data_IF_238304693314
#
_entry.id   IF_238304693314
#
_cell.length_a   1.000
_cell.length_b   1.000
_cell.length_c   1.000
_cell.angle_alpha   90.00
_cell.angle_beta   90.00
_cell.angle_gamma   90.00
#
_symmetry.space_group_name_H-M   'P 1'
#
loop_
_entity.id
_entity.type
_entity.pdbx_description
1 polymer ?
#
# COMPACT_ATOMS: atom_id res chain seq x y z
N UNK A 1 -42.20 -15.53 36.02
CA UNK A 1 -41.05 -16.00 36.00
C UNK A 1 -40.46 -17.03 35.10
N UNK A 2 -41.27 -17.66 34.76
CA UNK A 2 -40.50 -19.06 33.84
C UNK A 2 -40.71 -17.73 32.20
N UNK A 3 -41.84 -17.27 32.05
CA UNK A 3 -41.80 -16.47 30.93
C UNK A 3 -40.55 -15.71 30.66
N UNK A 4 -40.10 -14.73 31.84
CA UNK A 4 -38.76 -14.01 31.53
C UNK A 4 -37.57 -15.26 31.30
N UNK A 5 -37.58 -16.36 31.90
CA UNK A 5 -36.24 -17.58 31.76
C UNK A 5 -36.58 -17.60 30.12
N UNK A 6 -37.59 -18.07 29.28
CA UNK A 6 -37.66 -18.39 28.12
C UNK A 6 -36.94 -17.27 27.25
N UNK A 7 -37.48 -15.77 27.49
CA UNK A 7 -37.16 -14.80 26.87
C UNK A 7 -35.54 -14.77 26.54
N UNK A 8 -34.89 -14.42 28.09
CA UNK A 8 -33.24 -14.72 27.48
C UNK A 8 -32.71 -15.94 27.28
N UNK A 9 -33.62 -16.81 27.32
CA UNK A 9 -32.76 -18.38 26.87
C UNK A 9 -32.75 -18.02 25.16
N UNK A 10 -33.86 -17.36 24.56
CA UNK A 10 -34.10 -17.15 23.22
C UNK A 10 -33.25 -16.12 23.20
N UNK A 11 -33.00 -15.46 23.52
CA UNK A 11 -31.80 -13.88 23.46
C UNK A 11 -30.15 -14.50 23.06
N UNK A 12 -29.75 -15.30 24.34
CA UNK A 12 -28.68 -16.01 24.24
C UNK A 12 -28.80 -17.12 23.05
N UNK A 13 -29.58 -17.79 22.16
CA UNK A 13 -29.20 -18.65 21.40
C UNK A 13 -28.98 -17.64 20.12
N UNK A 14 -30.12 -16.62 19.97
CA UNK A 14 -29.96 -16.02 18.75
C UNK A 14 -28.32 -15.45 18.61
N UNK A 15 -28.24 -14.61 19.62
CA UNK A 15 -26.71 -13.82 20.16
C UNK A 15 -25.11 -15.19 19.76
N UNK A 16 -25.81 -16.48 20.74
CA UNK A 16 -24.67 -17.45 20.54
C UNK A 16 -24.62 -17.62 18.68
N UNK A 17 -25.08 -17.61 17.73
CA UNK A 17 -25.09 -17.82 16.44
C UNK A 17 -25.02 -16.02 15.85
N UNK A 18 -25.12 -15.19 16.62
CA UNK A 18 -24.42 -13.71 15.41
C UNK A 18 -23.31 -13.60 15.57
N UNK A 19 -22.25 -13.80 16.74
CA UNK A 19 -21.15 -13.87 17.24
C UNK A 19 -20.63 -14.26 15.88
N UNK A 20 -20.15 -15.79 15.77
CA UNK A 20 -19.23 -16.38 14.12
C UNK A 20 -19.64 -15.40 12.88
N UNK A 21 -20.63 -15.39 12.98
CA UNK A 21 -21.18 -15.04 11.68
C UNK A 21 -20.51 -13.31 11.65
N UNK A 22 -20.71 -12.77 12.49
CA UNK A 22 -20.38 -11.23 12.38
C UNK A 22 -18.43 -11.43 12.03
N UNK A 23 -17.76 -12.24 12.63
CA UNK A 23 -16.65 -12.36 12.45
C UNK A 23 -16.16 -12.79 10.86
N UNK A 24 -16.85 -13.77 10.33
CA UNK A 24 -16.69 -14.22 8.91
C UNK A 24 -17.14 -12.78 8.00
N UNK A 25 -18.13 -12.02 8.40
CA UNK A 25 -18.65 -11.04 7.38
C UNK A 25 -17.32 -10.03 7.61
N UNK A 26 -16.41 -9.72 9.13
CA UNK A 26 -15.38 -9.20 8.97
C UNK A 26 -14.12 -9.09 8.18
N UNK A 27 -13.60 -10.50 8.16
CA UNK A 27 -13.20 -10.96 7.74
C UNK A 27 -13.32 -10.72 6.07
N UNK A 28 -14.04 -11.22 5.71
CA UNK A 28 -14.26 -11.11 3.82
C UNK A 28 -14.06 -9.62 3.62
N UNK A 29 -15.00 -8.84 4.37
CA UNK A 29 -15.11 -7.35 4.20
C UNK A 29 -13.63 -6.46 4.01
N UNK A 30 -12.75 -6.99 4.97
CA UNK A 30 -11.09 -6.66 4.91
C UNK A 30 -10.84 -7.16 3.54
N UNK A 31 -10.91 -8.52 3.50
CA UNK A 31 -9.88 -9.24 2.01
C UNK A 31 -10.45 -8.38 0.85
N UNK A 32 -12.17 -8.11 0.55
CA UNK A 32 -12.31 -7.37 -0.64
C UNK A 32 -11.43 -5.86 -0.58
N UNK A 33 -11.87 -5.62 0.42
CA UNK A 33 -11.43 -3.80 0.48
C UNK A 33 -9.91 -4.00 -0.15
N UNK A 34 -8.96 -4.53 0.13
CA UNK A 34 -7.33 -4.81 0.21
C UNK A 34 -7.54 -5.14 -1.25
N UNK A 35 -8.20 -6.45 -1.95
CA UNK A 35 -8.30 -6.71 -3.42
C UNK A 35 -8.73 -5.63 -3.96
N UNK A 36 -9.87 -4.84 -3.73
CA UNK A 36 -10.12 -3.36 -4.71
C UNK A 36 -9.12 -2.65 -4.42
N UNK A 37 -8.27 -2.02 -3.62
CA UNK A 37 -7.13 -1.45 -3.18
C UNK A 37 -6.24 -1.76 -4.30
N UNK A 38 -5.58 -3.21 -4.28
CA UNK A 38 -4.27 -4.04 -5.22
C UNK A 38 -5.35 -3.23 -6.67
N UNK A 39 -6.73 -3.75 -7.08
CA UNK A 39 -6.96 -3.25 -8.69
C UNK A 39 -6.77 -1.97 -9.04
N UNK A 40 -7.02 -0.78 -7.95
CA UNK A 40 -6.67 0.62 -8.42
C UNK A 40 -5.33 0.94 -8.77
N UNK A 41 -3.87 0.14 -7.58
CA UNK A 41 -2.62 0.58 -7.93
C UNK A 41 -2.29 -0.23 -8.86
N UNK A 42 -2.60 -1.25 -9.43
CA UNK A 42 -2.78 -2.11 -10.96
C UNK A 42 -3.24 -1.40 -11.78
N UNK A 43 -4.30 -0.55 -11.81
CA UNK A 43 -4.66 0.27 -13.12
C UNK A 43 -3.64 1.91 -13.10
N UNK A 44 -3.26 2.32 -11.68
CA UNK A 44 -2.54 3.34 -11.96
C UNK A 44 -0.80 2.69 -11.98
N UNK A 45 -0.41 1.70 -11.85
CA UNK A 45 0.73 1.38 -12.76
C UNK A 45 0.74 0.80 -14.12
N UNK A 46 -0.53 0.19 -14.41
CA UNK A 46 -0.73 0.25 -15.86
C UNK A 46 -1.21 2.01 -16.89
N UNK A 47 -1.60 2.45 -16.19
CA UNK A 47 -1.37 4.13 -16.50
C UNK A 47 -0.14 4.39 -16.72
N UNK A 48 0.47 4.35 -15.47
CA UNK A 48 2.00 4.99 -15.72
C UNK A 48 3.18 4.32 -16.77
N UNK A 49 3.26 3.19 -16.97
CA UNK A 49 3.65 2.15 -18.15
C UNK A 49 2.95 2.51 -19.46
N UNK A 50 1.52 2.71 -19.99
CA UNK A 50 1.24 3.63 -20.60
C UNK A 50 1.38 4.73 -20.96
N UNK A 51 2.19 5.61 -20.16
CA UNK A 51 2.77 6.85 -20.14
C UNK A 51 4.19 7.16 -20.71
N UNK A 52 5.07 6.31 -19.93
CA UNK A 52 6.09 6.26 -20.07
C UNK A 52 6.98 5.13 -20.58
N UNK A 53 6.24 4.36 -21.09
CA UNK A 53 6.63 2.86 -21.83
C UNK A 53 7.50 1.52 -20.61
N UNK A 54 7.58 2.00 -19.27
CA UNK A 54 8.10 0.89 -18.38
C UNK A 54 7.28 0.97 -16.69
N UNK A 55 7.43 0.26 -16.45
CA UNK A 55 6.50 -0.02 -15.17
C UNK A 55 7.67 1.11 -13.85
N UNK A 56 6.96 1.51 -13.25
CA UNK A 56 7.74 2.37 -11.54
C UNK A 56 8.79 1.82 -11.12
N UNK A 57 9.87 2.39 -11.40
CA UNK A 57 10.89 1.45 -10.78
C UNK A 57 10.59 1.58 -8.78
N UNK A 58 11.22 0.25 -8.94
CA UNK A 58 10.58 -0.66 -7.33
C UNK A 58 12.12 -0.12 -7.21
N UNK A 59 12.10 -0.09 -5.09
CA UNK A 59 13.40 -0.01 -4.35
C UNK A 59 14.39 -1.22 -4.36
N UNK A 60 15.13 -1.72 -5.02
CA UNK A 60 16.28 -2.89 -5.30
C UNK A 60 16.20 -3.16 -4.02
N UNK A 61 16.75 -2.93 -2.97
CA UNK A 61 16.96 -2.80 -1.93
C UNK A 61 16.17 -3.52 -0.57
N UNK A 62 14.96 -2.74 -0.61
CA UNK A 62 13.92 -3.16 0.01
C UNK A 62 12.36 -2.96 -0.55
N UNK A 63 11.89 -3.82 -0.68
CA UNK A 63 10.49 -3.97 -0.99
C UNK A 63 9.41 -3.49 -0.77
N UNK A 64 9.47 -3.33 0.71
CA UNK A 64 8.81 -2.83 1.83
C UNK A 64 8.61 -1.14 1.70
N UNK A 65 9.94 -1.03 1.82
CA UNK A 65 9.87 0.95 1.80
C UNK A 65 10.20 1.04 0.42
N UNK A 66 9.31 1.12 -0.50
CA UNK A 66 9.40 1.83 -1.91
C UNK A 66 8.41 2.82 -2.25
N UNK A 67 9.10 3.26 -3.55
CA UNK A 67 8.92 4.62 -3.74
C UNK A 67 7.32 4.74 -4.34
N UNK A 68 6.76 3.86 -4.94
CA UNK A 68 5.46 3.35 -5.86
C UNK A 68 4.67 4.59 -5.37
N UNK A 69 4.42 5.06 -4.71
CA UNK A 69 3.66 6.28 -4.11
C UNK A 69 4.27 7.20 -4.54
N UNK A 70 5.12 8.29 -4.84
CA UNK A 70 5.88 8.97 -4.92
C UNK A 70 5.92 9.19 -6.83
N UNK A 71 6.25 7.96 -7.28
CA UNK A 71 6.15 7.59 -8.81
C UNK A 71 4.84 7.78 -9.27
N UNK A 72 3.91 7.07 -8.43
CA UNK A 72 2.31 7.48 -9.17
C UNK A 72 1.69 8.41 -8.49
N UNK A 73 2.14 8.94 -7.97
CA UNK A 73 1.49 10.51 -7.64
C UNK A 73 2.27 11.61 -8.49
N UNK A 74 2.84 11.31 -8.76
CA UNK A 74 4.54 12.41 -9.32
C UNK A 74 4.92 13.50 -8.33
N UNK A 75 5.72 13.99 -9.42
CA UNK A 75 6.58 15.06 -8.18
C UNK A 75 7.20 16.34 -9.04
N UNK A 76 7.66 17.40 -8.50
CA UNK A 76 8.24 18.50 -8.87
C UNK A 76 9.56 18.43 -7.89
N UNK A 77 10.49 18.49 -8.69
CA UNK A 77 12.01 19.04 -8.23
C UNK A 77 11.86 20.47 -8.27
N UNK A 78 11.97 20.80 -6.59
CA UNK A 78 12.23 21.96 -6.52
C UNK A 78 13.60 22.92 -6.85
N UNK A 79 13.71 23.90 -6.99
CA UNK A 79 15.24 24.62 -7.14
C UNK A 79 16.17 24.30 -5.77
N UNK A 80 15.69 24.07 -4.81
CA UNK A 80 16.50 23.67 -3.65
C UNK A 80 16.16 22.69 -3.58
N UNK A 81 16.35 21.37 -4.67
CA UNK A 81 17.01 19.96 -4.60
C UNK A 81 16.11 18.96 -3.69
N UNK A 82 14.52 19.63 -3.17
CA UNK A 82 13.57 19.04 -2.76
C UNK A 82 12.36 18.46 -3.67
N UNK A 83 12.12 16.89 -3.30
CA UNK A 83 10.85 16.22 -4.35
C UNK A 83 9.90 16.94 -3.60
N UNK A 84 9.03 17.39 -4.22
CA UNK A 84 7.40 17.54 -3.39
C UNK A 84 6.62 17.02 -4.61
N UNK A 85 5.41 15.97 -4.09
CA UNK A 85 4.61 15.54 -4.61
C UNK A 85 3.52 16.41 -5.14
N UNK A 86 2.61 16.11 -6.60
CA UNK A 86 2.06 17.38 -7.00
C UNK A 86 0.59 17.44 -5.78
N UNK A 87 0.54 16.64 -5.11
CA UNK A 87 -0.80 16.67 -4.17
C UNK A 87 -0.15 17.98 -2.70
N UNK A 88 1.42 17.62 -2.86
CA UNK A 88 2.21 18.70 -1.50
C UNK A 88 2.18 17.95 -0.77
N UNK A 89 1.48 16.70 -0.61
CA UNK A 89 1.35 16.18 0.68
C UNK A 89 2.69 15.01 1.48
N UNK A 90 3.76 15.16 0.74
CA UNK A 90 5.03 14.85 1.05
C UNK A 90 6.41 15.08 0.20
N UNK A 91 7.11 15.25 1.13
CA UNK A 91 8.32 15.77 0.11
C UNK A 91 9.46 15.24 0.49
N UNK A 92 10.92 15.02 0.19
CA UNK A 92 11.61 14.37 0.45
C UNK A 92 13.17 14.82 -0.39
N UNK A 93 14.79 15.35 0.32
CA UNK A 93 15.19 15.96 -0.09
C UNK A 93 16.25 15.03 -0.94
N UNK A 94 16.66 15.30 -2.37
CA UNK A 94 17.22 14.25 -3.30
C UNK A 94 18.26 13.60 -2.82
N UNK A 95 18.79 14.19 -1.95
CA UNK A 95 20.09 13.57 -0.92
C UNK A 95 19.32 12.46 0.03
N UNK A 96 18.43 12.49 0.08
CA UNK A 96 18.04 11.53 1.01
C UNK A 96 17.06 10.27 0.09
N UNK A 97 16.35 10.17 -0.94
CA UNK A 97 15.90 9.51 -1.70
C UNK A 97 16.56 7.98 -2.02
N UNK A 98 17.82 8.49 -2.14
CA UNK A 98 18.54 6.98 -2.20
C UNK A 98 18.48 5.90 -0.99
N UNK A 99 19.20 7.00 -0.01
CA UNK A 99 18.80 6.60 1.31
C UNK A 99 17.34 5.84 1.82
N UNK A 100 16.23 5.98 1.66
CA UNK A 100 15.06 6.04 1.98
C UNK A 100 14.78 4.72 0.77
N UNK A 101 14.87 4.74 -0.40
CA UNK A 101 14.27 3.58 -1.37
C UNK A 101 15.24 3.47 -2.24
N UNK A 102 16.68 3.70 -2.34
CA UNK A 102 17.34 2.85 -2.98
C UNK A 102 17.75 3.14 -5.00
N UNK A 103 17.22 4.48 -4.96
CA UNK A 103 17.43 4.98 -6.40
C UNK A 103 17.54 6.84 -6.28
N UNK A 104 18.08 7.15 -7.95
CA UNK A 104 18.66 8.44 -7.31
C UNK A 104 17.32 9.39 -7.75
N UNK A 105 16.53 9.40 -7.68
CA UNK A 105 15.35 10.31 -8.01
C UNK A 105 14.27 9.55 -8.35
N UNK A 106 13.11 10.30 -9.03
CA UNK A 106 12.15 9.69 -9.25
C UNK A 106 11.37 9.94 -11.41
N UNK A 107 11.17 9.47 -11.77
CA UNK A 107 10.76 9.32 -13.19
C UNK A 107 9.56 10.11 -13.65
N UNK A 108 8.47 10.02 -12.22
CA UNK A 108 7.72 10.88 -12.87
C UNK A 108 7.90 11.91 -11.85
N UNK A 109 8.19 13.17 -12.75
CA UNK A 109 8.67 14.34 -11.71
C UNK A 109 8.87 15.37 -13.01
N UNK A 110 8.43 16.79 -13.02
CA UNK A 110 8.49 18.13 -13.24
C UNK A 110 10.38 18.20 -12.63
N UNK A 111 10.60 18.52 -13.57
CA UNK A 111 11.97 18.82 -12.91
C UNK A 111 12.88 20.75 -13.94
N UNK A 112 12.87 21.34 -12.40
CA UNK A 112 13.65 22.71 -13.48
C UNK A 112 14.47 22.91 -14.49
N UNK A 113 14.18 23.21 -15.50
CA UNK A 113 15.63 23.37 -16.92
C UNK A 113 15.20 21.86 -17.44
N UNK A 114 13.66 21.15 -17.21
CA UNK A 114 13.53 20.17 -18.52
C UNK A 114 13.19 20.95 -19.65
N UNK A 115 13.51 20.15 -20.63
CA UNK A 115 13.33 20.74 -21.80
C UNK A 115 11.98 20.74 -22.29
N UNK A 116 11.08 21.73 -23.27
CA UNK A 116 9.74 21.61 -23.09
C UNK A 116 8.90 20.28 -23.85
N UNK A 117 9.75 19.60 -24.45
CA UNK A 117 9.82 17.90 -25.11
C UNK A 117 9.20 17.30 -24.05
N UNK A 118 10.10 17.24 -22.49
CA UNK A 118 10.20 16.38 -21.67
C UNK A 118 8.30 16.12 -21.26
N UNK A 119 7.73 14.83 -20.69
CA UNK A 119 6.91 14.43 -20.35
C UNK A 119 6.70 15.20 -18.42
N UNK A 120 5.42 16.08 -18.52
CA UNK A 120 5.12 16.18 -17.29
C UNK A 120 4.33 15.79 -16.22
N UNK A 121 5.10 15.59 -15.09
CA UNK A 121 4.56 14.48 -13.98
C UNK A 121 3.09 14.78 -13.72
N UNK A 122 2.65 13.54 -13.79
CA UNK A 122 0.93 13.28 -13.99
C UNK A 122 0.59 12.52 -12.53
N UNK A 123 -0.13 12.85 -11.70
CA UNK A 123 -1.20 11.97 -10.87
C UNK A 123 -1.78 10.66 -11.75
N UNK A 124 -1.43 9.82 -11.39
CA UNK A 124 -1.97 8.15 -12.05
C UNK A 124 -3.12 7.68 -11.14
N UNK A 125 -2.95 8.23 -9.57
CA UNK A 125 -3.41 7.78 -8.47
C UNK A 125 -3.91 8.28 -7.60
N UNK A 126 -5.20 9.27 -8.59
CA UNK A 126 -5.97 10.15 -7.59
C UNK A 126 -6.88 9.65 -6.92
N UNK A 127 -7.34 10.55 -5.72
CA UNK A 127 -8.33 9.74 -4.47
C UNK A 127 -7.63 9.11 -3.75
N UNK A 128 -6.22 8.89 -2.94
CA UNK A 128 -6.25 8.12 -2.05
C UNK A 128 -6.12 8.49 -0.64
N UNK A 129 -7.09 7.96 0.01
CA UNK A 129 -7.21 8.33 1.59
C UNK A 129 -6.38 8.58 2.37
N UNK A 130 -6.13 9.18 3.14
CA UNK A 130 -5.10 9.41 4.69
C UNK A 130 -4.76 8.07 4.83
N UNK A 131 -5.39 6.96 4.90
CA UNK A 131 -5.45 5.82 5.90
C UNK A 131 -4.18 4.76 4.88
N UNK A 132 -4.18 4.67 3.45
CA UNK A 132 -3.58 4.49 2.61
C UNK A 132 -2.34 5.00 2.42
N UNK A 133 -1.64 6.04 2.88
CA UNK A 133 -0.66 6.87 2.39
C UNK A 133 0.01 7.56 3.85
N UNK A 134 0.10 6.29 5.11
CA UNK A 134 0.93 7.18 6.34
C UNK A 134 2.08 7.85 5.90
N UNK A 135 2.25 8.62 6.96
CA UNK A 135 4.04 9.13 7.00
C UNK A 135 4.79 8.14 7.40
N UNK A 136 5.79 7.58 7.15
CA UNK A 136 6.29 6.55 7.42
C UNK A 136 7.57 7.24 8.18
N UNK A 137 7.99 8.60 8.02
CA UNK A 137 9.18 8.86 8.64
C UNK A 137 9.00 10.69 8.13
N UNK A 138 9.19 11.38 9.15
CA UNK A 138 9.19 12.92 8.89
C UNK A 138 10.28 13.49 9.60
N UNK A 139 11.05 14.95 9.58
CA UNK A 139 12.30 15.39 9.67
C UNK A 139 11.73 16.94 9.64
N UNK A 140 12.88 17.87 9.99
CA UNK A 140 12.81 19.10 9.39
C UNK A 140 12.16 18.89 7.22
N UNK A 141 12.86 18.62 6.96
CA UNK A 141 12.87 18.46 5.03
C UNK A 141 11.62 17.76 4.72
N UNK A 142 12.05 16.48 5.06
CA UNK A 142 11.18 15.56 4.67
C UNK A 142 10.27 14.83 5.64
N UNK A 143 8.86 14.77 4.83
CA UNK A 143 7.47 14.12 4.75
C UNK A 143 7.29 12.64 4.10
N UNK A 144 7.91 11.50 4.79
CA UNK A 144 8.04 10.30 3.60
C UNK A 144 7.18 9.42 3.69
N UNK A 145 6.45 9.59 2.81
CA UNK A 145 4.70 8.94 2.34
C UNK A 145 5.40 7.27 1.93
N UNK A 146 4.29 6.06 2.22
CA UNK A 146 4.48 5.19 1.53
C UNK A 146 2.80 4.57 1.08
N UNK A 147 2.70 3.86 0.08
CA UNK A 147 1.40 3.34 0.20
C UNK A 147 1.07 1.64 1.27
N UNK A 148 0.22 1.81 1.87
CA UNK A 148 0.05 1.13 2.83
C UNK A 148 -1.37 0.12 2.45
N UNK A 149 -1.29 -1.09 2.55
CA UNK A 149 -3.42 -1.67 2.72
C UNK A 149 -4.13 -0.99 3.71
N UNK A 150 -4.96 -0.21 3.54
CA UNK A 150 -5.74 0.86 4.60
C UNK A 150 -6.61 -0.36 5.49
N UNK A 151 -6.03 -1.63 5.47
CA UNK A 151 -6.05 -2.67 6.55
C UNK A 151 -5.01 -3.43 6.80
N UNK A 152 -4.86 -2.77 7.97
CA UNK A 152 -3.13 -3.18 8.73
C UNK A 152 -3.50 -4.56 8.99
N UNK A 153 -4.93 -5.17 9.04
CA UNK A 153 -4.86 -6.74 9.54
C UNK A 153 -5.41 -5.84 11.28
N UNK A 154 -6.24 -6.78 12.07
CA UNK A 154 -6.65 -6.68 13.13
C UNK A 154 -6.30 -6.99 14.50
N UNK A 155 -4.86 -7.75 13.86
CA UNK A 155 -3.51 -8.30 14.99
C UNK A 155 -2.68 -7.09 15.06
N UNK A 156 -2.68 -6.53 16.24
CA UNK A 156 -1.77 -6.03 16.30
C UNK A 156 -0.18 -6.52 16.77
N UNK A 157 -0.53 -7.72 16.27
CA UNK A 157 0.99 -8.62 16.49
C UNK A 157 1.90 -8.16 15.23
N UNK A 158 1.24 -8.00 13.97
CA UNK A 158 1.60 -7.97 12.60
C UNK A 158 2.27 -6.31 12.14
N UNK A 159 3.56 -6.35 12.28
CA UNK A 159 4.03 -5.07 12.29
C UNK A 159 5.16 -5.61 11.23
N UNK A 160 4.96 -5.43 10.01
CA UNK A 160 6.32 -5.78 8.98
C UNK A 160 7.10 -4.74 8.94
N UNK A 161 6.98 -3.52 9.24
CA UNK A 161 8.09 -2.41 9.72
C UNK A 161 8.56 -2.02 10.68
N UNK A 162 8.53 -3.64 11.65
CA UNK A 162 8.77 -3.27 13.00
C UNK A 162 8.44 -2.60 14.14
N UNK A 163 8.47 -2.68 15.06
CA UNK A 163 8.18 -2.16 16.72
C UNK A 163 7.70 -0.32 16.30
N UNK A 164 6.59 -0.26 16.80
CA UNK A 164 6.18 1.32 16.74
C UNK A 164 5.52 1.34 15.21
N UNK A 165 5.30 0.68 14.31
CA UNK A 165 4.51 0.47 13.24
C UNK A 165 3.82 -0.54 12.91
N UNK A 166 2.75 -0.38 13.36
CA UNK A 166 1.93 -1.78 14.08
C UNK A 166 0.48 -1.39 13.06
N UNK A 167 0.14 -0.34 12.86
CA UNK A 167 -0.91 0.11 11.85
C UNK A 167 -0.50 0.40 10.13
N UNK A 168 0.99 0.04 10.02
CA UNK A 168 1.26 0.50 8.36
C UNK A 168 1.36 -1.05 8.58
N UNK A 169 0.74 -1.24 7.17
CA UNK A 169 1.24 -2.96 5.96
C UNK A 169 1.46 -2.06 4.58
N UNK A 170 2.56 -2.29 4.34
CA UNK A 170 2.92 -1.39 3.25
C UNK A 170 2.82 -2.37 2.15
N UNK A 171 2.49 -2.11 1.41
CA UNK A 171 1.98 -2.53 -0.31
C UNK A 171 4.08 -2.78 -1.20
N UNK A 172 3.64 -4.21 -0.73
CA UNK A 172 5.49 -4.48 -1.66
C UNK A 172 5.41 -5.12 -2.74
N UNK A 173 6.26 -4.26 -3.64
CA UNK A 173 6.39 -3.46 -5.08
C UNK A 173 7.65 -4.16 -5.45
N UNK A 174 7.72 -5.09 -6.42
CA UNK A 174 9.00 -5.46 -7.02
C UNK A 174 9.21 -5.07 -8.56
N UNK A 175 9.58 -4.85 -8.83
CA UNK A 175 9.58 -4.09 -10.73
C UNK A 175 10.86 -4.43 -10.87
N UNK A 176 12.14 -4.50 -10.33
CA UNK A 176 13.26 -4.65 -10.41
C UNK A 176 13.80 -5.91 -10.48
N UNK A 177 13.42 -7.37 -10.23
CA UNK A 177 13.41 -8.44 -10.11
C UNK A 177 12.79 -8.96 -9.76
N UNK A 178 11.18 -9.31 -10.05
CA UNK A 178 10.36 -10.15 -10.03
C UNK A 178 10.07 -11.80 -9.93
N UNK A 179 9.89 -12.51 -9.22
CA UNK A 179 9.89 -13.56 -8.77
C UNK A 179 8.84 -14.45 -9.78
N UNK A 180 7.29 -14.10 -9.21
CA UNK A 180 5.85 -14.67 -9.52
C UNK A 180 5.53 -14.11 -10.81
N UNK A 181 5.97 -12.84 -11.09
CA UNK A 181 5.69 -11.99 -13.07
C UNK A 181 6.71 -11.69 -13.44
N UNK A 182 8.07 -12.43 -14.35
CA UNK A 182 8.88 -12.20 -15.17
C UNK A 182 8.74 -11.50 -16.35
N UNK A 183 8.92 -10.09 -16.13
CA UNK A 183 9.28 -9.43 -16.69
C UNK A 183 8.07 -8.09 -16.56
N UNK A 184 7.31 -8.27 -15.78
CA UNK A 184 6.03 -7.74 -15.14
C UNK A 184 6.60 -6.92 -13.86
N UNK A 185 5.86 -7.09 -12.55
CA UNK A 185 6.12 -6.50 -11.97
C UNK A 185 5.52 -7.69 -10.92
N UNK A 186 6.16 -7.91 -9.13
CA UNK A 186 5.25 -8.48 -8.08
C UNK A 186 4.34 -7.16 -7.29
N UNK A 187 3.37 -7.09 -7.27
CA UNK A 187 2.43 -6.68 -6.34
C UNK A 187 1.70 -7.38 -5.21
N UNK A 188 1.93 -7.33 -3.91
CA UNK A 188 1.47 -8.05 -2.79
C UNK A 188 1.34 -7.34 -1.56
N UNK A 189 0.55 -8.23 -0.80
CA UNK A 189 0.35 -7.96 0.68
C UNK A 189 -0.17 -8.88 1.46
N UNK A 190 0.39 -8.78 2.42
CA UNK A 190 -0.30 -9.92 3.74
C UNK A 190 -1.02 -9.49 4.81
N UNK A 191 -1.88 -9.80 4.67
CA UNK A 191 -3.11 -9.19 5.82
C UNK A 191 -2.86 -10.66 7.69
N UNK A 192 -2.98 -10.21 8.37
CA UNK A 192 -2.89 -10.72 9.56
C UNK A 192 -4.03 -11.09 10.46
N UNK A 193 -5.42 -12.55 10.18
CA UNK A 193 -6.25 -11.69 10.59
C UNK A 193 -6.81 -13.40 11.29
N UNK A 194 -7.34 -13.31 13.02
CA UNK A 194 -7.46 -13.89 13.71
C UNK A 194 -6.46 -15.09 14.09
N UNK A 195 -5.05 -14.76 14.04
CA UNK A 195 -3.78 -15.78 13.75
C UNK A 195 -3.71 -16.03 12.71
N UNK A 196 -4.07 -16.15 11.39
CA UNK A 196 -4.08 -16.60 10.08
C UNK A 196 -3.76 -15.37 9.10
N UNK A 197 -2.50 -15.83 8.18
CA UNK A 197 -2.30 -14.92 7.46
C UNK A 197 -3.08 -15.14 5.80
N UNK A 198 -3.32 -13.98 5.25
CA UNK A 198 -3.84 -13.85 4.00
C UNK A 198 -2.91 -13.47 2.83
N UNK A 199 -2.58 -14.00 1.61
CA UNK A 199 -1.58 -13.48 0.99
C UNK A 199 -2.06 -12.61 -0.16
N UNK A 200 -2.57 -11.61 -0.47
CA UNK A 200 -3.45 -10.99 -1.75
C UNK A 200 -2.17 -10.50 -2.50
N UNK A 201 -2.44 -10.52 -3.76
CA UNK A 201 -1.30 -10.97 -4.85
C UNK A 201 -1.49 -10.64 -6.41
N UNK A 202 -0.99 -10.09 -7.08
CA UNK A 202 -1.42 -9.78 -8.42
C UNK A 202 -0.89 -10.76 -9.52
N UNK A 203 -0.54 -12.27 -9.00
CA UNK A 203 0.10 -13.08 -9.66
C UNK A 203 -1.06 -14.53 -9.45
N UNK A 204 -2.04 -14.34 -8.26
CA UNK A 204 -2.82 -15.25 -7.85
C UNK A 204 -4.23 -14.35 -7.71
N UNK A 205 -5.13 -14.92 -8.09
CA UNK A 205 -7.19 -14.49 -8.27
C UNK A 205 -7.56 -14.87 -6.97
N UNK A 206 -6.58 -16.05 -6.37
CA UNK A 206 -7.55 -16.22 -5.00
C UNK A 206 -6.20 -16.05 -3.90
N UNK A 207 -6.94 -15.16 -2.68
CA UNK A 207 -5.85 -15.36 -1.76
C UNK A 207 -5.29 -16.26 -0.97
N UNK A 208 -4.22 -16.35 -0.86
CA UNK A 208 -3.20 -17.83 -0.27
C UNK A 208 -3.35 -17.23 1.21
N UNK A 209 -3.80 -18.51 1.76
CA UNK A 209 -3.44 -18.81 3.11
C UNK A 209 -2.35 -19.48 4.03
N UNK A 210 -2.05 -18.69 4.74
CA UNK A 210 -0.74 -19.30 5.32
C UNK A 210 0.08 -19.59 4.63
N UNK A 211 0.59 -19.11 2.94
CA UNK A 211 1.42 -19.16 2.33
C UNK A 211 2.57 -18.51 2.69
N UNK A 212 3.97 -18.81 2.85
CA UNK A 212 5.30 -18.00 3.08
C UNK A 212 4.77 -16.53 2.25
N UNK A 213 5.87 -15.84 2.07
CA UNK A 213 6.32 -13.97 1.75
C UNK A 213 6.91 -14.69 0.56
N UNK A 214 6.98 -14.60 -0.81
CA UNK A 214 8.15 -14.77 -1.62
C UNK A 214 9.64 -13.82 -0.89
#
# INVERSE_FOLDING_TARGET
>A
MVELLIVIGIIAVIAALLLPVAAAVKKRAYIQATQTQMAQIETAIDRYKSAYGFYPPGNPNNILINQLYFELEGTTLTTNGIFQTLDGSATIAAADVNVNFGVNGFMNCNRPNADESAPSARDFLPDLKPDQIPTLKTNATDVVKILVASVGGPDPTYQPLGPGKRDMNPWRYNSANPTNNPGVYDLYVQLQIAGKKYLICNWSKEVQINSPLP
#
